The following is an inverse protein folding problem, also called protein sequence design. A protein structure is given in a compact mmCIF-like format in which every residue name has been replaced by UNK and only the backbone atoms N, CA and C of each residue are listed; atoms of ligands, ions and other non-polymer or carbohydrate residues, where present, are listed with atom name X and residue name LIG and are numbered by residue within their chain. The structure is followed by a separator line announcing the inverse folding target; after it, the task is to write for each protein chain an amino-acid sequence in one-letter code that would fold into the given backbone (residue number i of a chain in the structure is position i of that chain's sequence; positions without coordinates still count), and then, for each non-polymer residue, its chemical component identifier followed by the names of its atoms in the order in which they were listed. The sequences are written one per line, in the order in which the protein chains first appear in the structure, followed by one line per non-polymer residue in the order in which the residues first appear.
data_IF_057175112116
#
_entry.id   IF_057175112116
#
_cell.length_a   1.000
_cell.length_b   1.000
_cell.length_c   1.000
_cell.angle_alpha   90.00
_cell.angle_beta   90.00
_cell.angle_gamma   90.00
#
_symmetry.space_group_name_H-M   'P 1'
#
loop_
_entity.id
_entity.type
_entity.pdbx_description
1 polymer ?
#
# COMPACT_ATOMS: atom_id res chain seq x y z
N UNK A 1 -10.42 20.04 37.35
CA UNK A 1 -11.51 19.73 37.42
C UNK A 1 -12.74 19.55 37.06
N UNK A 2 -14.07 19.22 37.14
CA UNK A 2 -15.07 19.04 36.18
C UNK A 2 -15.65 20.78 35.80
N UNK A 3 -15.72 20.91 34.53
CA UNK A 3 -16.16 22.21 34.54
C UNK A 3 -15.04 22.75 33.90
N UNK A 4 -13.86 22.32 34.08
CA UNK A 4 -12.24 22.72 33.10
C UNK A 4 -12.54 22.64 31.73
N UNK A 5 -11.60 23.77 31.31
CA UNK A 5 -11.93 23.70 29.31
C UNK A 5 -10.70 23.65 29.38
N UNK A 6 -9.85 23.11 28.01
CA UNK A 6 -9.02 23.41 27.34
C UNK A 6 -9.04 23.85 25.43
N UNK A 7 -8.38 24.64 25.35
CA UNK A 7 -8.45 25.04 23.95
C UNK A 7 -7.71 24.40 22.97
N UNK A 8 -7.69 24.10 21.72
CA UNK A 8 -6.58 22.69 20.82
C UNK A 8 -7.00 23.63 19.44
N UNK A 9 -6.06 24.16 19.10
CA UNK A 9 -5.90 24.83 17.82
C UNK A 9 -5.24 23.96 16.90
N UNK A 10 -6.28 23.48 15.78
CA UNK A 10 -5.85 22.30 14.62
C UNK A 10 -5.21 23.08 13.51
N UNK A 11 -4.56 22.32 13.10
CA UNK A 11 -4.36 23.59 11.14
C UNK A 11 -4.24 24.95 11.55
N UNK A 12 -2.74 25.66 11.61
CA UNK A 12 -2.50 26.59 11.93
C UNK A 12 -2.98 27.48 10.75
N UNK A 13 -2.91 26.46 9.48
CA UNK A 13 -4.01 27.32 8.35
C UNK A 13 -5.08 27.84 7.97
N UNK A 14 -5.85 27.03 8.78
CA UNK A 14 -7.22 26.68 8.55
C UNK A 14 -8.10 27.10 9.77
N UNK A 15 -7.32 27.27 10.79
CA UNK A 15 -7.11 27.87 12.81
C UNK A 15 -8.18 27.17 13.09
N UNK A 16 -8.97 25.95 12.89
CA UNK A 16 -10.01 24.93 13.60
C UNK A 16 -9.77 25.04 15.36
N UNK A 17 -10.52 25.85 16.16
CA UNK A 17 -10.47 26.02 17.48
C UNK A 17 -11.37 25.14 17.96
N UNK A 18 -10.85 24.19 18.96
CA UNK A 18 -11.63 23.23 20.00
C UNK A 18 -11.71 23.54 21.30
N UNK A 19 -12.92 23.35 21.78
CA UNK A 19 -13.03 23.46 23.00
C UNK A 19 -13.18 22.11 23.49
N UNK A 20 -12.77 21.97 24.98
CA UNK A 20 -12.75 20.22 25.16
C UNK A 20 -12.91 20.47 26.68
N UNK A 21 -13.77 20.13 27.37
CA UNK A 21 -14.92 20.69 28.51
C UNK A 21 -14.73 19.13 29.08
N UNK A 22 -14.09 18.91 30.42
CA UNK A 22 -14.45 18.03 31.20
C UNK A 22 -16.06 18.02 32.07
N UNK A 23 -16.79 16.84 31.39
CA UNK A 23 -17.89 17.21 31.78
C UNK A 23 -18.25 16.02 32.83
N UNK A 24 -17.44 14.69 33.26
CA UNK A 24 -18.09 14.26 34.38
C UNK A 24 -16.36 13.02 34.10
N UNK A 25 -16.35 12.73 35.73
CA UNK A 25 -15.01 12.01 36.11
C UNK A 25 -15.76 10.94 36.45
N UNK A 26 -15.84 9.69 36.13
CA UNK A 26 -16.35 8.27 36.29
C UNK A 26 -15.47 7.07 36.41
N UNK A 27 -15.49 6.43 37.04
CA UNK A 27 -14.38 4.66 37.28
C UNK A 27 -14.62 4.56 35.93
N UNK A 28 -13.49 4.00 35.74
CA UNK A 28 -13.04 3.24 34.24
C UNK A 28 -13.27 2.29 34.51
N UNK A 29 -13.53 1.28 33.06
CA UNK A 29 -13.47 -0.51 33.84
C UNK A 29 -12.57 -0.73 32.98
N UNK A 30 -11.25 -1.18 33.55
CA UNK A 30 -10.66 -1.92 33.24
C UNK A 30 -9.89 -2.43 31.99
N UNK A 31 -11.32 -3.53 31.09
CA UNK A 31 -11.69 -3.67 30.13
C UNK A 31 -11.98 -3.15 28.77
N UNK A 32 -12.28 -2.12 29.24
CA UNK A 32 -13.07 -1.35 28.23
C UNK A 32 -12.14 -0.48 27.56
N UNK A 33 -12.76 0.05 26.28
CA UNK A 33 -11.50 0.80 25.20
C UNK A 33 -11.09 1.92 25.60
N UNK A 34 -10.25 2.93 25.69
CA UNK A 34 -9.54 3.89 25.99
C UNK A 34 -10.30 5.10 25.63
N UNK A 35 -11.16 5.46 24.95
CA UNK A 35 -12.03 6.36 24.70
C UNK A 35 -13.09 5.86 23.27
N UNK A 36 -14.13 6.45 23.39
CA UNK A 36 -15.30 5.69 22.99
C UNK A 36 -16.29 7.55 22.72
N UNK A 37 -16.26 7.51 21.31
CA UNK A 37 -17.51 8.86 20.94
C UNK A 37 -18.91 8.01 21.52
N UNK A 38 -19.27 8.84 22.27
CA UNK A 38 -20.86 8.44 22.98
C UNK A 38 -22.04 9.19 22.27
N UNK A 39 -21.52 10.26 21.72
CA UNK A 39 -22.46 11.10 21.23
C UNK A 39 -21.72 12.10 20.26
N UNK A 40 -22.50 13.00 19.39
CA UNK A 40 -22.22 13.96 18.28
C UNK A 40 -23.19 14.18 17.38
N UNK A 41 -22.62 15.29 16.81
CA UNK A 41 -23.94 16.06 15.67
C UNK A 41 -23.22 16.89 14.51
N UNK A 42 -23.92 17.33 13.33
CA UNK A 42 -23.57 17.36 12.76
C UNK A 42 -21.81 16.65 11.84
N UNK A 43 -21.55 16.65 10.48
CA UNK A 43 -20.87 16.11 9.85
C UNK A 43 -19.46 17.27 10.27
N UNK A 44 -18.37 17.00 10.16
CA UNK A 44 -17.24 17.36 10.47
C UNK A 44 -16.56 17.88 9.12
N UNK A 45 -15.65 19.20 9.23
CA UNK A 45 -15.04 19.63 8.69
C UNK A 45 -13.98 18.67 7.46
N UNK A 46 -14.27 19.25 6.49
CA UNK A 46 -12.92 18.58 5.42
C UNK A 46 -11.83 19.37 5.55
N UNK A 47 -10.89 18.62 5.79
CA UNK A 47 -9.07 18.97 5.74
C UNK A 47 -9.00 20.12 4.64
N UNK A 48 -8.08 21.08 4.99
CA UNK A 48 -7.65 22.01 4.34
C UNK A 48 -8.83 22.75 3.75
N UNK A 49 -9.66 22.91 4.36
CA UNK A 49 -11.29 23.32 3.48
C UNK A 49 -11.34 25.47 3.70
N UNK A 50 -10.09 25.81 4.33
CA UNK A 50 -9.86 26.86 4.65
C UNK A 50 -10.91 27.29 5.61
N UNK A 51 -11.25 26.47 6.78
CA UNK A 51 -11.41 27.13 8.22
C UNK A 51 -13.26 27.04 8.20
N UNK A 52 -13.76 27.86 9.46
CA UNK A 52 -15.08 28.03 10.00
C UNK A 52 -15.80 28.71 9.19
N UNK A 53 -15.27 29.43 8.42
CA UNK A 53 -15.89 30.42 7.07
C UNK A 53 -16.12 29.27 6.14
N UNK A 54 -15.36 28.84 5.76
CA UNK A 54 -15.36 27.81 4.23
C UNK A 54 -16.36 26.78 4.14
N UNK A 55 -16.09 25.84 6.03
CA UNK A 55 -17.20 24.72 5.93
C UNK A 55 -18.91 25.32 6.47
N UNK A 56 -18.98 26.44 6.62
CA UNK A 56 -20.32 27.08 7.22
C UNK A 56 -20.96 26.80 5.42
N UNK A 57 -20.14 27.92 4.89
CA UNK A 57 -20.47 28.17 3.42
C UNK A 57 -20.85 26.56 2.47
N UNK A 58 -19.34 25.88 2.44
CA UNK A 58 -19.95 24.53 1.84
C UNK A 58 -20.98 23.90 2.63
N UNK A 59 -21.74 24.04 3.87
CA UNK A 59 -23.01 23.42 4.86
C UNK A 59 -23.73 23.86 3.96
N UNK A 60 -24.19 24.99 3.82
CA UNK A 60 -25.46 25.75 3.24
C UNK A 60 -25.15 25.45 1.86
N UNK A 61 -24.00 25.86 0.87
CA UNK A 61 -24.02 25.02 -0.15
C UNK A 61 -24.31 23.78 -0.53
N UNK A 62 -24.10 22.73 0.06
CA UNK A 62 -24.58 21.53 0.32
C UNK A 62 -25.52 21.41 0.09
N UNK A 63 -26.54 22.36 1.37
CA UNK A 63 -28.39 21.77 1.60
C UNK A 63 -29.10 22.45 0.70
N UNK A 64 -29.98 22.32 -0.05
CA UNK A 64 -30.88 22.89 -1.17
C UNK A 64 -32.17 23.25 -0.38
N UNK A 65 -32.49 22.48 0.99
CA UNK A 65 -33.31 23.63 2.26
C UNK A 65 -32.52 24.13 3.00
N UNK A 66 -31.37 24.97 2.74
CA UNK A 66 -30.95 25.77 3.23
C UNK A 66 -31.31 26.99 2.72
N UNK A 67 -31.96 28.13 3.26
CA UNK A 67 -32.17 29.46 2.94
C UNK A 67 -31.51 30.35 2.18
N UNK A 68 -29.88 29.98 2.71
CA UNK A 68 -28.95 30.50 2.09
C UNK A 68 -28.32 29.69 1.17
N UNK A 69 -28.83 29.04 0.26
CA UNK A 69 -27.97 28.03 -0.44
C UNK A 69 -27.69 28.98 -1.35
N UNK A 70 -28.63 29.55 -2.45
CA UNK A 70 -28.71 30.26 -3.65
C UNK A 70 -27.37 30.88 -3.49
N UNK A 71 -27.01 31.91 -2.47
CA UNK A 71 -26.24 32.66 -1.89
C UNK A 71 -24.87 31.90 -1.58
N UNK A 72 -24.88 30.94 -0.83
CA UNK A 72 -23.37 30.09 -0.26
C UNK A 72 -23.20 29.43 -1.95
N UNK A 73 -23.54 28.88 -2.89
CA UNK A 73 -23.08 28.31 -4.06
C UNK A 73 -22.62 29.69 -4.75
N UNK A 74 -23.50 30.79 -5.06
CA UNK A 74 -23.04 31.98 -6.00
C UNK A 74 -21.39 32.41 -4.79
N UNK A 75 -21.16 32.62 -4.05
CA UNK A 75 -20.44 32.99 -3.14
C UNK A 75 -18.90 31.70 -3.01
N UNK A 76 -19.29 30.39 -3.03
CA UNK A 76 -18.53 29.45 -3.13
C UNK A 76 -17.43 29.65 -4.87
N UNK A 77 -18.47 29.38 -5.23
CA UNK A 77 -18.21 29.68 -7.36
C UNK A 77 -17.28 31.10 -7.00
N UNK A 78 -17.65 32.27 -6.26
CA UNK A 78 -17.02 33.34 -6.16
C UNK A 78 -15.19 33.35 -5.39
N UNK A 79 -15.63 32.30 -4.64
CA UNK A 79 -13.73 32.52 -3.22
C UNK A 79 -13.07 31.36 -3.66
N UNK A 80 -13.57 30.21 -4.78
CA UNK A 80 -13.21 28.92 -4.85
C UNK A 80 -13.04 28.66 -6.57
N UNK A 81 -14.02 29.73 -7.38
CA UNK A 81 -13.83 29.62 -8.77
C UNK A 81 -15.03 28.98 -9.10
N UNK A 82 -15.21 29.40 -10.63
CA UNK A 82 -16.39 28.66 -11.63
C UNK A 82 -16.71 27.48 -11.58
N UNK A 83 -15.68 26.52 -11.16
CA UNK A 83 -15.53 24.75 -11.17
C UNK A 83 -15.62 24.31 -9.98
N UNK A 84 -15.81 25.12 -8.60
CA UNK A 84 -16.40 24.85 -7.36
C UNK A 84 -17.43 24.21 -7.29
N UNK A 85 -17.13 22.45 -7.04
CA UNK A 85 -18.11 21.80 -6.45
C UNK A 85 -18.39 21.56 -5.36
N UNK A 86 -19.40 22.24 -4.56
CA UNK A 86 -20.03 21.64 -2.88
C UNK A 86 -20.12 20.35 -2.51
N UNK A 87 -20.06 19.20 -3.79
CA UNK A 87 -20.41 17.72 -3.62
C UNK A 87 -19.11 17.63 -3.45
N UNK A 88 -17.82 18.06 -4.29
CA UNK A 88 -16.63 16.99 -4.27
C UNK A 88 -16.06 17.88 -3.17
N UNK A 89 -16.62 18.70 -1.97
CA UNK A 89 -15.65 19.68 -0.97
C UNK A 89 -16.32 18.68 0.01
N UNK A 90 -17.09 18.04 -0.01
CA UNK A 90 -18.33 17.09 0.84
C UNK A 90 -17.57 17.60 2.34
N UNK A 91 -18.31 17.64 3.34
CA UNK A 91 -17.74 17.61 4.96
C UNK A 91 -18.03 15.98 5.40
N UNK A 92 -16.84 16.05 6.44
CA UNK A 92 -16.74 14.44 6.82
C UNK A 92 -18.72 13.91 7.78
N UNK A 93 -18.98 13.16 7.30
CA UNK A 93 -20.24 12.24 7.56
C UNK A 93 -19.86 12.07 9.41
N UNK A 94 -20.55 12.48 9.75
CA UNK A 94 -20.83 11.81 11.39
C UNK A 94 -21.57 10.53 11.33
N UNK A 95 -20.43 9.84 11.56
CA UNK A 95 -20.74 8.09 12.00
C UNK A 95 -20.18 7.51 13.28
N UNK A 96 -20.78 7.43 14.06
CA UNK A 96 -20.35 7.30 15.32
C UNK A 96 -19.63 6.10 15.81
N UNK A 97 -20.49 4.71 14.58
CA UNK A 97 -19.48 3.56 14.27
C UNK A 97 -18.32 4.11 14.05
N UNK A 98 -17.96 4.57 12.92
CA UNK A 98 -16.87 4.39 12.19
C UNK A 98 -15.61 4.83 13.07
N UNK A 99 -16.18 6.18 13.97
CA UNK A 99 -15.72 6.82 15.04
C UNK A 99 -15.12 6.11 15.71
N UNK A 100 -16.18 5.20 16.48
CA UNK A 100 -15.70 4.26 16.99
C UNK A 100 -14.77 2.69 17.30
N UNK A 101 -14.63 2.55 15.45
CA UNK A 101 -13.99 1.74 14.69
C UNK A 101 -12.22 2.33 14.79
N UNK A 102 -12.44 4.19 14.43
CA UNK A 102 -11.69 4.71 14.33
C UNK A 102 -10.71 4.87 16.19
N UNK A 103 -11.18 4.76 17.13
CA UNK A 103 -11.23 4.93 18.23
C UNK A 103 -10.65 3.87 19.00
N UNK A 104 -10.74 2.48 18.63
CA UNK A 104 -10.01 1.49 18.76
C UNK A 104 -9.28 0.88 18.30
N UNK A 105 -8.86 1.35 17.17
CA UNK A 105 -7.48 1.38 16.48
C UNK A 105 -6.42 1.94 16.78
N UNK A 106 -6.78 3.07 17.55
CA UNK A 106 -5.65 4.37 17.65
C UNK A 106 -4.45 3.50 18.82
N UNK A 107 -4.58 2.44 18.82
CA UNK A 107 -3.43 1.29 20.04
C UNK A 107 -2.60 2.42 20.30
N UNK A 108 -3.33 2.61 21.79
CA UNK A 108 -2.78 3.65 22.53
C UNK A 108 -2.02 2.99 24.05
N UNK A 109 -0.56 2.64 23.77
CA UNK A 109 0.14 2.08 24.63
C UNK A 109 0.02 3.07 26.11
N UNK A 110 -0.45 2.00 27.05
CA UNK A 110 -0.41 2.57 28.41
C UNK A 110 0.46 3.32 28.85
N UNK A 111 0.37 4.01 29.66
CA UNK A 111 1.26 4.93 31.06
C UNK A 111 1.79 4.16 32.01
N UNK A 112 2.04 2.52 31.78
CA UNK A 112 2.60 1.23 32.85
C UNK A 112 4.54 1.31 32.47
N UNK A 113 4.46 2.21 31.33
CA UNK A 113 6.04 2.32 31.09
C UNK A 113 6.53 3.66 31.54
N UNK A 114 7.84 3.48 31.92
CA UNK A 114 8.46 4.56 32.46
C UNK A 114 8.29 5.74 31.54
N UNK A 115 7.82 7.37 32.18
CA UNK A 115 8.27 8.04 31.44
C UNK A 115 9.25 8.74 30.80
N UNK A 116 8.40 8.32 29.20
CA UNK A 116 9.77 9.14 28.52
C UNK A 116 9.06 10.22 27.65
N UNK A 117 9.01 11.52 27.90
CA UNK A 117 8.52 12.54 27.61
C UNK A 117 8.73 12.86 25.69
N UNK A 118 8.14 12.48 25.40
CA UNK A 118 7.88 12.24 23.82
C UNK A 118 7.12 11.79 23.02
N UNK A 119 5.78 12.63 23.66
CA UNK A 119 4.56 12.51 23.39
C UNK A 119 3.92 13.04 21.77
N UNK A 120 5.09 13.63 21.60
CA UNK A 120 5.14 14.32 20.24
C UNK A 120 6.43 13.65 19.26
N UNK A 121 7.27 12.89 19.62
CA UNK A 121 7.74 11.77 18.37
C UNK A 121 7.18 11.49 17.66
N UNK A 122 7.32 12.22 16.24
CA UNK A 122 7.20 11.65 14.88
C UNK A 122 7.19 10.18 15.32
N UNK A 123 6.33 8.40 14.85
CA UNK A 123 6.32 7.61 14.88
C UNK A 123 7.64 7.07 13.72
N UNK A 124 8.81 6.76 13.57
CA UNK A 124 9.84 7.02 12.69
C UNK A 124 9.45 5.67 11.68
N UNK A 125 8.07 5.47 10.79
CA UNK A 125 8.18 4.76 9.81
C UNK A 125 9.25 4.64 9.13
N UNK A 126 9.76 3.01 8.70
CA UNK A 126 10.35 3.17 7.44
C UNK A 126 10.25 3.49 6.41
N UNK A 127 11.44 4.69 5.82
CA UNK A 127 11.26 6.02 4.93
C UNK A 127 10.17 5.94 3.87
N UNK A 128 9.56 4.90 3.17
CA UNK A 128 8.84 5.04 2.22
C UNK A 128 7.19 4.92 3.04
N UNK A 129 7.34 4.08 3.97
CA UNK A 129 6.00 4.81 4.91
C UNK A 129 6.03 5.79 5.54
N UNK A 130 6.65 6.69 6.30
CA UNK A 130 6.44 7.93 6.37
C UNK A 130 6.29 8.73 5.00
N UNK A 131 6.66 8.81 4.52
CA UNK A 131 6.27 9.21 3.19
C UNK A 131 5.24 9.09 2.47
N UNK A 132 4.50 8.46 2.55
CA UNK A 132 2.70 8.00 2.37
C UNK A 132 1.93 8.57 3.19
N UNK A 133 2.66 8.62 4.07
CA UNK A 133 1.49 9.05 5.33
C UNK A 133 1.68 10.73 5.41
N UNK A 134 3.01 11.00 4.84
CA UNK A 134 2.85 12.33 4.65
C UNK A 134 2.08 12.65 3.88
N UNK A 135 2.49 12.19 2.84
CA UNK A 135 2.00 12.53 0.98
C UNK A 135 0.09 12.60 1.17
N UNK A 136 -0.16 11.68 2.22
CA UNK A 136 -1.43 11.19 2.36
C UNK A 136 -2.72 12.97 2.77
N UNK A 137 -3.37 13.28 1.71
CA UNK A 137 -3.99 14.28 1.35
C UNK A 137 -5.27 14.58 2.39
N UNK A 138 -5.82 13.77 2.67
CA UNK A 138 -7.19 13.28 3.37
C UNK A 138 -6.73 12.31 4.62
N UNK A 139 -7.40 12.72 5.57
CA UNK A 139 -7.59 12.50 6.78
C UNK A 139 -8.16 11.10 7.22
N UNK A 140 -8.76 10.64 6.18
CA UNK A 140 -9.35 9.17 6.13
C UNK A 140 -7.96 8.49 5.81
N UNK A 141 -7.10 8.61 4.67
CA UNK A 141 -6.00 8.19 4.00
C UNK A 141 -4.82 8.50 4.90
N UNK A 142 -5.17 9.33 5.67
CA UNK A 142 -3.36 9.16 6.35
C UNK A 142 -4.07 8.28 7.47
N UNK A 143 -5.09 8.45 8.03
CA UNK A 143 -5.63 7.59 9.69
C UNK A 143 -5.63 6.15 8.81
N UNK A 144 -5.90 5.63 7.69
CA UNK A 144 -5.71 4.23 7.08
C UNK A 144 -4.38 3.73 6.68
N UNK A 145 -3.70 4.52 6.01
CA UNK A 145 -2.43 4.04 6.02
C UNK A 145 -1.88 4.19 7.55
N UNK A 146 -2.26 4.37 8.56
CA UNK A 146 -1.45 3.98 9.96
C UNK A 146 -1.65 3.25 10.55
N UNK A 147 -3.52 2.52 9.58
CA UNK A 147 -4.16 1.43 10.56
C UNK A 147 -3.54 0.27 10.04
N UNK A 148 -3.17 0.50 8.80
CA UNK A 148 -2.40 -0.66 7.82
C UNK A 148 -1.16 -1.03 8.35
N UNK A 149 -0.45 0.27 8.71
CA UNK A 149 1.31 0.04 9.52
C UNK A 149 0.93 -0.67 10.73
N UNK A 150 0.09 -0.54 11.66
CA UNK A 150 -0.16 -0.65 12.72
C UNK A 150 -0.27 -2.29 12.32
N UNK A 151 -1.05 -2.78 11.77
CA UNK A 151 -1.70 -4.11 11.53
C UNK A 151 -0.97 -4.84 10.98
N UNK A 152 0.46 -4.55 10.38
CA UNK A 152 1.21 -5.30 9.64
C UNK A 152 2.52 -5.44 10.76
N UNK A 153 2.03 -4.97 11.75
CA UNK A 153 3.31 -5.29 12.95
C UNK A 153 4.56 -5.97 12.02
N UNK A 154 5.53 -4.89 12.20
CA UNK A 154 6.50 -4.25 11.28
C UNK A 154 8.03 -4.13 12.65
N UNK A 155 7.29 -4.46 13.92
CA UNK A 155 8.52 -4.60 14.83
C UNK A 155 8.87 -5.81 15.21
N UNK A 156 8.35 -7.06 15.32
CA UNK A 156 9.31 -8.14 15.04
C UNK A 156 9.77 -8.79 14.80
N UNK A 157 10.56 -9.50 14.43
CA UNK A 157 11.90 -9.83 13.51
C UNK A 157 11.19 -10.43 12.24
N UNK A 158 11.38 -10.90 11.44
CA UNK A 158 10.54 -11.54 10.07
C UNK A 158 11.92 -13.09 10.04
N UNK A 159 11.12 -13.87 10.54
CA UNK A 159 12.12 -15.45 10.30
C UNK A 159 11.72 -16.26 9.47
N UNK A 160 12.52 -16.85 8.77
CA UNK A 160 12.35 -17.81 7.30
C UNK A 160 13.31 -18.58 7.52
N UNK A 161 12.70 -19.59 7.43
CA UNK A 161 13.87 -21.12 8.01
C UNK A 161 14.56 -21.60 6.37
N UNK A 162 15.37 -22.30 5.97
CA UNK A 162 15.44 -22.53 5.06
C UNK A 162 14.79 -23.22 3.85
N UNK A 163 14.08 -24.01 4.15
CA UNK A 163 13.01 -24.48 3.55
C UNK A 163 11.85 -24.03 2.95
N UNK A 164 11.53 -23.40 4.04
CA UNK A 164 10.44 -22.01 3.33
C UNK A 164 11.27 -20.94 1.98
N UNK A 165 12.31 -20.37 2.67
CA UNK A 165 12.97 -19.47 1.69
C UNK A 165 13.42 -20.76 0.71
N UNK A 166 13.83 -21.65 0.30
CA UNK A 166 13.99 -22.75 -0.89
C UNK A 166 12.71 -22.49 -1.65
N UNK A 167 11.87 -23.37 -0.96
CA UNK A 167 10.26 -23.54 -1.67
C UNK A 167 10.15 -22.03 -2.31
N UNK A 168 10.50 -20.68 -1.94
CA UNK A 168 9.38 -19.53 -2.26
C UNK A 168 10.40 -18.83 -3.53
N UNK A 169 11.63 -19.10 -3.46
CA UNK A 169 13.00 -18.90 -4.55
C UNK A 169 12.83 -19.54 -5.45
N UNK A 170 12.47 -20.70 -5.29
CA UNK A 170 12.52 -22.20 -6.32
C UNK A 170 12.49 -21.78 -8.03
N UNK A 171 11.46 -20.51 -8.14
CA UNK A 171 11.51 -20.14 -9.71
C UNK A 171 12.70 -19.49 -9.86
N UNK A 172 13.29 -18.64 -9.34
CA UNK A 172 14.49 -17.88 -8.83
C UNK A 172 15.14 -18.59 -9.23
N UNK A 173 15.83 -19.72 -8.68
CA UNK A 173 17.06 -20.44 -8.46
C UNK A 173 17.11 -21.51 -9.52
N UNK A 174 16.03 -21.62 -9.94
CA UNK A 174 16.05 -22.94 -10.92
C UNK A 174 16.37 -21.99 -12.12
N UNK A 175 15.82 -20.53 -12.50
CA UNK A 175 16.68 -20.00 -13.93
C UNK A 175 17.70 -19.44 -13.32
N UNK A 176 18.43 -18.91 -12.26
CA UNK A 176 20.01 -18.95 -12.19
C UNK A 176 20.78 -20.12 -12.24
N UNK A 177 20.25 -21.34 -12.13
CA UNK A 177 20.77 -22.22 -12.50
C UNK A 177 20.86 -22.60 -13.88
N UNK A 178 19.66 -22.85 -14.36
CA UNK A 178 19.55 -22.57 -15.91
C UNK A 178 20.31 -21.60 -16.62
N UNK A 179 20.87 -20.75 -16.49
CA UNK A 179 21.19 -19.73 -17.31
C UNK A 179 22.78 -19.84 -16.88
N UNK A 180 23.28 -20.30 -15.58
CA UNK A 180 24.37 -20.87 -15.38
C UNK A 180 25.88 -19.19 -15.49
N UNK A 181 26.90 -20.03 -15.59
CA UNK A 181 28.29 -18.99 -15.92
C UNK A 181 28.69 -18.81 -17.34
N UNK A 182 28.31 -19.64 -18.36
CA UNK A 182 28.01 -19.13 -19.53
C UNK A 182 27.06 -18.35 -20.34
N UNK A 183 25.77 -18.31 -19.89
CA UNK A 183 24.37 -17.68 -19.91
C UNK A 183 23.89 -18.56 -20.82
N UNK A 184 22.16 -17.96 -21.19
CA UNK A 184 21.81 -18.27 -22.38
C UNK A 184 21.50 -17.02 -23.71
N UNK A 185 22.21 -17.66 -24.99
CA UNK A 185 21.94 -17.33 -26.02
C UNK A 185 20.64 -17.14 -26.17
N UNK A 186 20.28 -15.77 -26.74
CA UNK A 186 18.92 -15.29 -26.79
C UNK A 186 18.64 -15.63 -28.46
N UNK A 187 17.48 -15.61 -28.61
CA UNK A 187 16.64 -15.42 -30.30
C UNK A 187 17.21 -14.18 -30.84
N UNK A 188 16.68 -14.25 -31.87
CA UNK A 188 17.27 -12.72 -32.38
C UNK A 188 15.86 -12.09 -31.53
N UNK A 189 14.97 -12.18 -31.66
CA UNK A 189 14.19 -11.39 -31.04
C UNK A 189 14.37 -11.16 -29.10
N UNK A 190 15.08 -11.36 -29.08
CA UNK A 190 15.40 -11.33 -27.35
C UNK A 190 14.83 -12.18 -26.24
N UNK A 191 14.04 -13.41 -26.78
CA UNK A 191 13.43 -14.52 -26.01
C UNK A 191 14.20 -15.35 -25.98
N UNK A 192 14.15 -16.10 -24.79
CA UNK A 192 14.41 -17.26 -24.73
C UNK A 192 14.05 -18.38 -25.46
N UNK A 193 15.39 -19.61 -25.82
CA UNK A 193 15.16 -20.51 -26.88
C UNK A 193 13.68 -21.11 -26.48
N UNK A 194 13.04 -21.97 -27.57
CA UNK A 194 12.16 -22.98 -26.81
C UNK A 194 13.12 -24.07 -25.93
N UNK A 195 13.71 -24.66 -26.22
CA UNK A 195 14.40 -25.49 -24.78
C UNK A 195 14.32 -25.13 -23.44
N UNK A 196 14.15 -23.77 -23.72
CA UNK A 196 14.63 -23.13 -21.86
C UNK A 196 12.90 -23.20 -21.37
N UNK A 197 12.20 -22.41 -22.67
CA UNK A 197 10.88 -22.53 -22.22
C UNK A 197 10.07 -23.62 -22.01
N UNK A 198 10.68 -24.81 -22.87
CA UNK A 198 9.74 -26.09 -22.56
C UNK A 198 9.87 -26.80 -20.98
N UNK A 199 11.44 -26.30 -20.51
CA UNK A 199 12.25 -26.92 -19.09
C UNK A 199 11.08 -26.10 -18.19
N UNK A 200 11.31 -24.90 -18.33
CA UNK A 200 10.77 -23.98 -17.56
C UNK A 200 8.88 -24.32 -17.27
N UNK A 201 8.46 -24.78 -18.23
CA UNK A 201 7.30 -25.04 -17.70
C UNK A 201 7.06 -26.32 -16.93
N UNK A 202 7.96 -27.04 -17.92
CA UNK A 202 7.48 -28.53 -17.19
C UNK A 202 8.64 -28.72 -15.78
N UNK A 203 9.42 -28.29 -15.70
CA UNK A 203 10.46 -28.34 -14.16
C UNK A 203 9.66 -27.81 -13.06
N UNK A 204 9.12 -26.33 -13.25
CA UNK A 204 8.57 -25.46 -12.46
C UNK A 204 7.15 -25.68 -12.70
N UNK A 205 6.04 -26.45 -13.08
CA UNK A 205 4.65 -27.07 -13.09
C UNK A 205 4.08 -26.03 -14.07
N UNK A 206 4.81 -24.82 -14.34
CA UNK A 206 3.77 -23.50 -14.73
C UNK A 206 2.50 -23.82 -15.81
N UNK A 207 1.98 -24.99 -16.18
CA UNK A 207 1.65 -25.20 -17.06
C UNK A 207 -0.14 -25.42 -16.56
N UNK A 208 0.10 -25.60 -14.98
CA UNK A 208 -1.22 -25.16 -14.37
C UNK A 208 -1.75 -24.23 -14.62
N UNK A 209 -0.76 -23.43 -15.02
CA UNK A 209 -1.21 -21.74 -14.69
C UNK A 209 -1.18 -20.68 -16.33
N UNK A 210 -1.27 -21.31 -17.36
CA UNK A 210 -1.16 -21.06 -18.34
C UNK A 210 -2.04 -22.14 -19.85
N UNK A 211 -2.72 -21.64 -20.92
CA UNK A 211 -3.65 -21.94 -21.58
C UNK A 211 -2.32 -21.90 -22.85
N UNK A 212 -1.67 -22.68 -23.23
CA UNK A 212 -0.92 -22.78 -24.16
C UNK A 212 0.47 -24.08 -24.68
N UNK A 213 0.48 -23.48 -25.69
CA UNK A 213 1.99 -24.55 -26.47
C UNK A 213 3.26 -24.86 -25.00
N UNK A 214 3.27 -23.57 -24.56
CA UNK A 214 4.47 -23.76 -24.08
C UNK A 214 5.91 -23.72 -24.16
N UNK A 215 6.10 -23.21 -25.71
CA UNK A 215 6.92 -22.98 -26.52
C UNK A 215 7.96 -21.60 -26.49
N UNK A 216 7.18 -20.74 -27.11
CA UNK A 216 7.26 -19.72 -26.72
C UNK A 216 7.23 -18.21 -25.80
N UNK A 217 8.47 -17.82 -25.53
CA UNK A 217 8.58 -17.34 -24.72
C UNK A 217 7.47 -16.00 -24.56
N UNK A 218 7.47 -15.00 -25.46
CA UNK A 218 6.54 -14.35 -25.75
C UNK A 218 4.70 -14.55 -25.82
N UNK A 219 4.87 -15.58 -26.22
CA UNK A 219 3.40 -16.18 -25.88
C UNK A 219 3.02 -17.00 -24.34
N UNK A 220 4.08 -17.37 -23.70
CA UNK A 220 3.91 -17.96 -22.30
C UNK A 220 4.51 -17.03 -21.38
N UNK A 221 3.77 -16.36 -20.85
CA UNK A 221 3.68 -15.57 -19.87
C UNK A 221 4.46 -15.83 -18.68
N UNK A 222 3.85 -16.96 -17.98
CA UNK A 222 4.42 -16.98 -16.73
C UNK A 222 6.35 -17.37 -17.03
N UNK A 223 6.67 -17.88 -18.14
CA UNK A 223 7.86 -17.83 -18.27
C UNK A 223 8.83 -16.54 -18.29
N UNK A 224 8.03 -15.63 -19.03
CA UNK A 224 8.05 -14.29 -19.97
C UNK A 224 8.14 -13.59 -18.20
N UNK A 225 6.99 -13.73 -17.66
CA UNK A 225 7.42 -12.91 -16.14
C UNK A 225 8.35 -13.31 -15.17
N UNK A 226 8.61 -14.70 -15.14
CA UNK A 226 9.65 -15.17 -14.48
C UNK A 226 11.46 -14.23 -14.94
N UNK A 227 11.61 -14.36 -16.28
CA UNK A 227 12.54 -13.97 -16.60
C UNK A 227 12.66 -12.29 -16.18
N UNK A 228 11.58 -12.15 -16.66
CA UNK A 228 11.40 -9.74 -16.75
C UNK A 228 11.90 -9.66 -14.89
N UNK A 229 11.12 -10.13 -14.19
CA UNK A 229 10.78 -9.94 -12.87
C UNK A 229 12.34 -10.27 -12.22
N UNK A 230 13.18 -11.16 -13.05
CA UNK A 230 14.30 -11.69 -12.06
C UNK A 230 15.45 -10.72 -12.83
N UNK A 231 15.04 -10.14 -13.87
CA UNK A 231 15.83 -8.57 -14.77
C UNK A 231 15.76 -7.49 -13.81
N UNK A 232 14.02 -7.12 -13.68
CA UNK A 232 14.00 -6.09 -13.01
C UNK A 232 14.52 -5.87 -11.27
N UNK A 233 14.72 -6.96 -10.98
CA UNK A 233 14.69 -7.55 -9.52
C UNK A 233 16.81 -7.44 -9.70
N UNK A 234 17.12 -6.98 -10.46
CA UNK A 234 18.86 -7.18 -10.56
C UNK A 234 19.40 -8.51 -10.89
N UNK A 235 18.92 -9.36 -10.95
CA UNK A 235 19.80 -10.84 -10.94
C UNK A 235 20.13 -11.70 -12.42
N UNK A 236 19.34 -10.99 -13.70
CA UNK A 236 19.70 -10.93 -14.85
C UNK A 236 20.33 -10.03 -15.33
N UNK A 237 21.09 -9.44 -16.61
CA UNK A 237 21.19 -8.67 -17.59
C UNK A 237 21.66 -9.29 -18.75
N UNK A 238 21.37 -8.65 -19.87
CA UNK A 238 21.33 -8.96 -21.35
C UNK A 238 22.72 -8.08 -22.03
N UNK A 239 23.42 -9.03 -22.75
CA UNK A 239 24.96 -8.19 -23.29
C UNK A 239 25.02 -9.21 -24.45
N UNK A 240 25.19 -8.52 -25.35
CA UNK A 240 24.94 -8.97 -27.12
C UNK A 240 24.63 -10.16 -27.03
N UNK A 241 23.31 -10.25 -26.97
CA UNK A 241 21.79 -11.13 -27.32
C UNK A 241 22.51 -12.68 -26.47
N UNK A 242 23.06 -12.88 -25.48
CA UNK A 242 23.22 -13.32 -24.60
C UNK A 242 22.36 -12.66 -22.78
N UNK A 243 21.79 -13.77 -22.45
CA UNK A 243 21.43 -13.21 -20.91
C UNK A 243 22.33 -13.93 -20.23
N UNK A 244 22.58 -13.22 -18.75
CA UNK A 244 23.93 -13.65 -18.20
C UNK A 244 23.77 -13.08 -16.54
N UNK A 245 24.13 -13.65 -15.82
CA UNK A 245 23.76 -13.46 -14.22
C UNK A 245 24.95 -12.37 -14.09
N UNK A 246 24.20 -11.69 -12.94
CA UNK A 246 24.91 -10.36 -12.33
C UNK A 246 25.57 -11.38 -11.47
N UNK A 247 26.56 -10.04 -10.74
CA UNK A 247 27.72 -10.81 -9.89
C UNK A 247 26.76 -10.99 -8.32
N UNK A 248 25.58 -10.24 -7.95
CA UNK A 248 24.77 -10.55 -7.12
C UNK A 248 24.34 -11.74 -7.27
N UNK A 249 23.62 -12.44 -8.35
CA UNK A 249 23.09 -13.45 -8.77
C UNK A 249 23.99 -14.98 -8.89
N UNK A 250 25.31 -14.42 -9.11
CA UNK A 250 26.36 -15.49 -8.99
C UNK A 250 26.74 -15.91 -6.94
N UNK A 251 26.84 -15.03 -7.02
CA UNK A 251 26.91 -15.02 -5.37
C UNK A 251 25.34 -16.02 -4.61
N UNK A 252 24.05 -15.63 -5.03
CA UNK A 252 23.21 -15.64 -4.60
C UNK A 252 22.68 -17.27 -5.15
N UNK A 253 23.15 -17.89 -5.94
CA UNK A 253 22.72 -18.88 -6.71
C UNK A 253 22.65 -20.22 -5.83
N UNK A 254 23.53 -20.36 -4.79
CA UNK A 254 23.80 -21.53 -4.13
C UNK A 254 22.97 -21.03 -2.73
N UNK A 255 22.69 -20.17 -2.46
CA UNK A 255 22.14 -19.56 -1.28
C UNK A 255 20.54 -19.19 -1.11
N UNK A 256 19.60 -19.93 -1.01
CA UNK A 256 18.43 -20.11 -1.36
C UNK A 256 17.71 -18.69 0.12
N UNK A 257 18.04 -18.20 1.10
CA UNK A 257 17.83 -17.61 2.19
C UNK A 257 18.08 -16.41 2.31
N UNK A 258 19.79 -16.56 1.74
CA UNK A 258 20.11 -14.90 1.27
C UNK A 258 19.29 -13.94 -0.22
N UNK A 259 19.45 -15.30 -1.11
CA UNK A 259 18.05 -14.78 -2.31
C UNK A 259 16.76 -14.54 -1.79
N UNK A 260 16.12 -15.02 -0.96
CA UNK A 260 15.09 -14.50 -0.32
C UNK A 260 15.24 -13.21 0.11
N UNK A 261 16.29 -12.96 1.08
CA UNK A 261 16.20 -11.87 1.68
C UNK A 261 16.37 -10.23 0.64
N UNK A 262 17.20 -10.61 -0.09
CA UNK A 262 18.11 -10.03 -1.59
C UNK A 262 16.60 -9.37 -2.44
N UNK A 263 16.11 -10.49 -2.99
CA UNK A 263 14.32 -9.98 -3.12
C UNK A 263 13.86 -9.09 -2.38
N UNK A 264 13.75 -9.15 -0.59
CA UNK A 264 12.50 -8.73 -0.05
C UNK A 264 13.71 -7.17 0.34
N UNK A 265 14.82 -6.98 0.03
CA UNK A 265 15.40 -5.23 0.48
C UNK A 265 14.92 -4.39 -1.46
N UNK A 266 14.85 -5.32 -1.85
CA UNK A 266 14.12 -5.20 -3.44
C UNK A 266 12.98 -4.48 -4.29
N UNK A 267 11.72 -5.09 -3.46
CA UNK A 267 10.98 -5.23 -4.31
C UNK A 267 9.89 -4.35 -3.52
N UNK A 268 8.71 -3.13 -4.42
CA UNK A 268 8.83 -2.82 -5.49
C UNK A 268 10.25 -2.78 -6.30
N UNK A 269 10.14 -3.56 -7.61
CA UNK A 269 11.33 -3.50 -8.34
C UNK A 269 11.15 -1.88 -9.07
N UNK A 270 12.71 -1.36 -9.47
CA UNK A 270 12.60 -0.10 -9.17
C UNK A 270 12.32 0.33 -11.11
N UNK A 271 11.19 1.68 -10.69
CA UNK A 271 10.61 1.88 -11.65
C UNK A 271 11.13 3.86 -12.20
N UNK A 272 11.20 4.47 -13.02
CA UNK A 272 11.17 5.45 -13.28
C UNK A 272 9.69 6.04 -12.99
N UNK A 273 8.53 5.90 -12.73
CA UNK A 273 7.72 6.07 -12.42
C UNK A 273 6.56 5.64 -11.15
N UNK A 274 6.69 6.95 -10.20
CA UNK A 274 6.23 6.84 -8.79
C UNK A 274 5.54 6.29 -8.52
N UNK A 275 4.15 6.72 -9.38
CA UNK A 275 3.17 5.94 -9.14
C UNK A 275 3.63 4.31 -8.84
N UNK A 276 3.88 3.40 -9.72
CA UNK A 276 4.12 2.57 -9.66
C UNK A 276 5.24 1.78 -8.66
N UNK A 277 5.92 2.98 -8.17
CA UNK A 277 6.82 2.47 -6.19
C UNK A 277 5.50 2.67 -5.36
N UNK A 278 4.90 3.57 -5.19
CA UNK A 278 4.16 3.94 -4.48
C UNK A 278 2.91 2.83 -3.97
N UNK A 279 2.49 1.86 -5.51
CA UNK A 279 1.77 1.53 -5.72
C UNK A 279 2.11 0.17 -5.18
N UNK A 280 3.42 -0.36 -5.55
CA UNK A 280 3.77 -1.81 -5.12
C UNK A 280 4.18 -1.49 -3.46
N UNK A 281 4.68 -0.62 -2.75
CA UNK A 281 4.62 0.29 -1.20
C UNK A 281 3.24 -0.36 -0.94
N UNK A 282 2.16 0.41 -1.36
CA UNK A 282 0.79 0.07 -0.53
C UNK A 282 0.47 -1.17 -1.09
N UNK A 283 0.45 -1.97 -1.91
CA UNK A 283 0.47 -3.24 -2.28
C UNK A 283 0.97 -3.90 -1.35
N UNK A 284 2.61 -3.88 -1.04
CA UNK A 284 2.83 -4.65 0.21
C UNK A 284 2.28 -4.13 1.70
N UNK A 285 2.07 -3.09 2.12
CA UNK A 285 1.74 -2.61 3.12
C UNK A 285 -0.03 -3.39 3.31
N UNK A 286 -1.18 -3.53 2.50
CA UNK A 286 -2.20 -4.02 2.45
C UNK A 286 -1.84 -5.85 2.52
N UNK A 287 -0.90 -6.41 1.69
CA UNK A 287 -0.50 -7.39 2.08
C UNK A 287 0.07 -7.94 3.92
N UNK A 288 1.20 -7.06 4.03
CA UNK A 288 1.60 -7.17 5.85
C UNK A 288 0.52 -7.44 6.45
N UNK A 289 -0.76 -6.38 6.62
CA UNK A 289 -1.74 -5.77 7.36
C UNK A 289 -2.78 -7.06 7.20
N UNK A 290 -2.65 -8.12 5.95
CA UNK A 290 -3.83 -9.23 6.31
C UNK A 290 -4.80 -8.34 5.89
N UNK A 291 -5.26 -7.37 4.78
CA UNK A 291 -6.09 -6.84 4.62
C UNK A 291 -7.23 -7.52 4.11
N UNK A 292 -8.58 -7.64 4.52
CA UNK A 292 -9.56 -8.54 4.10
C UNK A 292 -10.52 -8.26 2.48
N UNK A 293 -10.07 -6.83 2.75
CA UNK A 293 -10.74 -6.40 0.99
C UNK A 293 -9.68 -6.62 -0.20
N UNK A 294 -9.94 -6.84 -1.51
CA UNK A 294 -9.23 -6.82 -1.97
C UNK A 294 -7.80 -5.52 -2.78
N UNK A 295 -6.64 -6.23 -2.48
CA UNK A 295 -5.48 -5.12 -2.25
C UNK A 295 -5.55 -3.98 -3.30
N UNK A 296 -5.62 -4.27 -4.72
CA UNK A 296 -6.69 -3.50 -5.97
C UNK A 296 -7.13 -1.93 -5.13
N UNK A 297 -8.15 -2.41 -4.95
CA UNK A 297 -9.14 -1.58 -4.46
C UNK A 297 -8.25 -0.42 -3.33
N UNK A 298 -7.87 -1.51 -1.98
CA UNK A 298 -7.03 -0.26 -0.89
C UNK A 298 -6.40 0.31 -1.57
N UNK A 299 -5.18 -0.12 -2.72
CA UNK A 299 -4.45 0.65 -3.00
C UNK A 299 -4.95 1.83 -4.21
N UNK A 300 -5.81 1.36 -5.29
CA UNK A 300 -6.50 2.79 -5.61
C UNK A 300 -7.01 3.63 -4.96
N UNK A 301 -7.54 3.46 -3.65
CA UNK A 301 -7.84 4.53 -3.01
C UNK A 301 -6.64 5.00 -2.10
N UNK A 302 -5.94 4.54 -1.57
CA UNK A 302 -4.73 5.12 -1.13
C UNK A 302 -3.46 5.99 -1.57
N UNK A 303 -3.57 5.18 -3.48
CA UNK A 303 -3.26 6.20 -4.06
C UNK A 303 -3.52 7.86 -4.43
N UNK A 304 -5.42 7.54 -4.22
CA UNK A 304 -5.73 8.89 -4.99
C UNK A 304 -5.75 9.54 -3.49
N UNK A 305 -5.45 9.41 -2.37
CA UNK A 305 -5.40 9.81 -0.96
C UNK A 305 -4.13 10.90 -0.87
N UNK A 306 -2.97 9.83 -1.73
CA UNK A 306 -1.78 10.69 -2.07
C UNK A 306 -1.52 11.92 -3.25
N UNK A 307 -3.03 11.89 -3.63
CA UNK A 307 -2.56 12.63 -4.58
C UNK A 307 -2.78 12.42 -6.44
N UNK A 308 -2.28 10.85 -6.41
CA UNK A 308 -2.74 9.85 -7.94
C UNK A 308 -4.46 10.13 -8.64
N UNK A 309 -4.35 10.31 -9.55
CA UNK A 309 -5.20 10.10 -10.82
C UNK A 309 -5.02 9.96 -11.74
N UNK A 310 -6.42 9.62 -12.95
CA UNK A 310 -5.99 9.34 -13.87
C UNK A 310 -5.31 10.45 -15.23
N UNK A 311 -4.71 10.53 -16.29
CA UNK A 311 -4.43 11.72 -16.77
C UNK A 311 -5.73 12.46 -17.37
N UNK A 312 -7.15 11.78 -17.12
CA UNK A 312 -7.98 12.69 -17.74
C UNK A 312 -8.55 13.48 -16.49
N UNK A 313 -7.75 12.73 -14.87
CA UNK A 313 -8.47 13.71 -13.59
C UNK A 313 -9.55 12.97 -12.82
N UNK A 314 -9.49 11.82 -13.50
CA UNK A 314 -10.59 11.16 -12.88
C UNK A 314 -10.13 10.08 -11.48
N UNK A 315 -10.40 9.47 -10.63
CA UNK A 315 -10.21 8.39 -9.56
C UNK A 315 -9.48 7.41 -10.03
N UNK A 316 -8.19 6.76 -9.86
CA UNK A 316 -8.07 5.78 -9.92
C UNK A 316 -8.83 4.68 -10.00
N UNK A 317 -8.63 3.34 -10.69
CA UNK A 317 -10.09 2.02 -10.78
C UNK A 317 -8.96 1.62 -9.77
N UNK A 318 -9.39 0.40 -9.69
CA UNK A 318 -9.05 -0.59 -9.25
C UNK A 318 -8.12 -1.84 -10.13
N UNK A 319 -8.42 -1.46 -11.62
CA UNK A 319 -7.53 -1.58 -12.46
C UNK A 319 -6.44 -1.41 -12.68
N UNK A 320 -6.51 -0.10 -12.45
CA UNK A 320 -5.62 1.02 -12.75
C UNK A 320 -4.98 0.61 -11.73
N UNK A 321 -4.61 0.63 -10.24
CA UNK A 321 -3.67 0.05 -9.22
C UNK A 321 -2.96 -1.32 -9.21
N UNK A 322 -4.18 -2.14 -9.89
CA UNK A 322 -3.13 -3.42 -10.34
C UNK A 322 -2.38 -3.39 -11.30
N UNK A 323 -2.26 -2.62 -12.43
CA UNK A 323 -1.72 -2.59 -13.27
C UNK A 323 -0.30 -1.33 -13.03
N UNK A 324 -0.44 -0.49 -11.64
CA UNK A 324 1.11 0.23 -11.42
C UNK A 324 1.19 -0.87 -10.50
N UNK A 325 0.73 -1.80 -9.91
CA UNK A 325 1.46 -2.62 -9.01
C UNK A 325 1.97 -4.08 -9.79
N UNK A 326 1.69 -4.41 -11.09
CA UNK A 326 2.06 -5.42 -11.89
C UNK A 326 3.47 -6.04 -11.56
N UNK A 327 4.36 -5.08 -11.72
CA UNK A 327 5.45 -5.70 -11.25
C UNK A 327 5.88 -6.33 -10.22
N UNK A 328 5.49 -5.73 -9.19
CA UNK A 328 5.37 -6.05 -7.80
C UNK A 328 4.65 -7.15 -7.68
N UNK A 329 3.51 -7.58 -8.23
CA UNK A 329 2.36 -8.92 -8.40
C UNK A 329 3.26 -9.92 -9.03
N UNK A 330 3.90 -9.81 -9.75
CA UNK A 330 4.72 -10.54 -10.57
C UNK A 330 5.69 -11.14 -9.82
N UNK A 331 6.86 -10.53 -8.85
CA UNK A 331 7.38 -10.71 -8.27
C UNK A 331 6.90 -11.77 -6.87
N UNK A 332 5.97 -11.51 -6.73
CA UNK A 332 4.97 -11.49 -5.55
C UNK A 332 4.40 -12.87 -6.67
N UNK A 333 4.07 -12.97 -7.37
CA UNK A 333 3.68 -14.56 -7.74
C UNK A 333 4.44 -15.93 -8.07
N UNK A 334 5.69 -14.79 -8.22
CA UNK A 334 6.64 -15.99 -8.89
C UNK A 334 7.36 -16.44 -7.45
N UNK A 335 6.97 -15.62 -6.04
CA UNK A 335 7.26 -16.17 -4.97
C UNK A 335 6.31 -17.21 -4.01
N UNK A 336 5.53 -17.53 -4.94
CA UNK A 336 4.54 -18.25 -4.22
C UNK A 336 3.54 -16.94 -3.13
N UNK A 337 3.93 -15.99 -3.10
CA UNK A 337 3.41 -14.95 -1.67
C UNK A 337 1.92 -14.53 -2.22
N UNK A 338 1.49 -15.05 -3.63
CA UNK A 338 -0.19 -14.89 -3.42
C UNK A 338 -0.79 -15.88 -4.64
N UNK A 339 -1.82 -16.09 -3.93
CA UNK A 339 -2.72 -17.57 -4.49
C UNK A 339 -3.72 -17.19 -4.99
N UNK A 340 -3.55 -17.61 -6.71
CA UNK A 340 -4.66 -16.95 -8.18
C UNK A 340 -5.98 -17.76 -7.89
N UNK A 341 -6.99 -17.08 -7.89
CA UNK A 341 -8.34 -18.14 -7.77
C UNK A 341 -8.66 -18.25 -9.29
N UNK A 342 -7.74 -18.91 -10.17
CA UNK A 342 -8.17 -19.51 -11.60
C UNK A 342 -7.39 -18.93 -12.65
N UNK A 343 -7.32 -19.18 -13.23
CA UNK A 343 -6.93 -17.91 -15.08
C UNK A 343 -7.56 -16.70 -15.62
N UNK A 344 -6.93 -16.13 -14.67
CA UNK A 344 -7.29 -14.75 -15.17
C UNK A 344 -6.50 -13.65 -14.10
N UNK A 345 -5.94 -13.74 -12.79
CA UNK A 345 -5.16 -12.96 -12.19
C UNK A 345 -6.34 -12.14 -11.18
N UNK A 346 -7.60 -12.31 -10.96
CA UNK A 346 -8.54 -11.96 -10.35
C UNK A 346 -7.98 -12.51 -8.98
N UNK A 347 -8.25 -11.39 -7.86
CA UNK A 347 -8.49 -11.14 -6.39
C UNK A 347 -7.18 -12.09 -5.57
N UNK A 348 -6.22 -11.79 -6.21
CA UNK A 348 -4.96 -12.27 -5.20
C UNK A 348 -4.92 -12.66 -4.07
N UNK A 349 -5.07 -13.64 -2.96
CA UNK A 349 -4.94 -13.31 -1.63
C UNK A 349 -3.08 -13.61 -1.38
N UNK A 350 -2.48 -13.04 -0.36
CA UNK A 350 -1.66 -13.51 0.45
C UNK A 350 -1.39 -14.85 1.22
N UNK A 351 -0.28 -15.67 0.73
CA UNK A 351 0.13 -16.41 1.55
C UNK A 351 0.18 -16.27 2.88
N UNK A 352 0.31 -17.27 4.03
CA UNK A 352 0.69 -17.03 5.55
C UNK A 352 2.85 -16.56 4.87
N UNK A 353 3.60 -16.70 4.49
CA UNK A 353 4.71 -17.05 3.78
C UNK A 353 4.74 -15.54 3.22
N UNK A 354 3.54 -15.32 1.80
CA UNK A 354 3.66 -14.10 1.69
C UNK A 354 3.75 -12.14 2.71
N UNK A 355 2.64 -12.59 3.63
CA UNK A 355 2.45 -11.82 4.40
C UNK A 355 4.09 -11.56 5.10
N UNK A 356 4.45 -12.80 5.42
CA UNK A 356 6.04 -12.77 6.20
C UNK A 356 7.34 -12.16 4.87
N UNK A 357 6.84 -12.89 3.63
CA UNK A 357 8.01 -11.61 3.22
C UNK A 357 7.74 -9.90 2.59
N UNK A 358 6.03 -9.79 2.80
CA UNK A 358 5.59 -8.62 2.47
C UNK A 358 6.36 -7.78 3.50
N UNK A 359 6.18 -7.98 5.12
CA UNK A 359 6.82 -8.02 6.28
C UNK A 359 8.30 -7.56 6.23
N UNK A 360 9.06 -8.51 5.62
CA UNK A 360 10.19 -8.25 5.80
C UNK A 360 11.14 -7.15 4.41
N UNK A 361 9.93 -7.00 3.15
CA UNK A 361 10.47 -5.96 2.26
C UNK A 361 10.28 -4.57 2.76
N UNK A 362 8.62 -4.27 3.62
CA UNK A 362 8.40 -3.13 3.97
C UNK A 362 9.94 -2.79 5.46
N UNK A 363 10.18 -3.75 6.10
CA UNK A 363 11.18 -3.57 7.19
C UNK A 363 12.40 -3.09 6.20
N UNK A 364 13.44 -3.69 5.64
CA UNK A 364 14.22 -3.86 4.74
C UNK A 364 14.34 -2.51 3.92
N UNK A 365 13.32 -1.49 3.66
CA UNK A 365 13.58 -0.84 2.43
C UNK A 365 14.36 0.36 2.74
N UNK A 366 15.15 0.64 2.04
CA UNK A 366 15.88 1.77 2.20
C UNK A 366 15.52 3.59 2.46
#
# INVERSE_FOLDING_TARGET
DVGDKLFYDYDFGDDWQHTIKLEAVLPRCDFGPRAVCVAGRRDGPAEDCGGVYAYELICAASDPQNPDHADAVAELSYVYGEFADPEAMRVTPFDIGEINEALAGLGWQGQDEPDDSNAGQQRNYPGPLDELVRAARTTAGKRELRQLIGKARLDPPVLVDAATASRMVRPYTWLLDRVGDDGIKLTGAGYLPPAHVEAAMTELGLGEEWIGKGNRENQTLPVLHLRESAANMGLLRKRHGTLLLTSHARKLRGDPVALWWYLAKRIPPKSPDACETHAGVILLLALAAGAAEDPDRVTARLLGAIGWVNGDGTELTELAAGQACWDTKTVLRRLGALTDDGPGHSAARPTAEGVAFARAALRNWP
#
